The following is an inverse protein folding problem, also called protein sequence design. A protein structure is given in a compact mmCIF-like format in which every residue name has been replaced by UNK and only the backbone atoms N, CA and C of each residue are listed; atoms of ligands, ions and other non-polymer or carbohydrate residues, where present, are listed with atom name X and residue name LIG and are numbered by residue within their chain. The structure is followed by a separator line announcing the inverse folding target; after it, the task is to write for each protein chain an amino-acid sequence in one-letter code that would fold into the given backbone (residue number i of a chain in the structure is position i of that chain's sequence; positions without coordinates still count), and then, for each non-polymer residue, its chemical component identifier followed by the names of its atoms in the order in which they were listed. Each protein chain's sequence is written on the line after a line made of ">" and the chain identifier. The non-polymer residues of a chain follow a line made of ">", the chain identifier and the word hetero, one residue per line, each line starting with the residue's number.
data_IF_646863154184
#
_entry.id   IF_646863154184
#
_cell.length_a   1.000
_cell.length_b   1.000
_cell.length_c   1.000
_cell.angle_alpha   90.00
_cell.angle_beta   90.00
_cell.angle_gamma   90.00
#
_symmetry.space_group_name_H-M   'P 1'
#
loop_
_entity.id
_entity.type
_entity.pdbx_description
1 polymer ?
#
# COMPACT_ATOMS: atom_id res chain seq x y z
N UNK A 1 -16.18 13.67 11.16
CA UNK A 1 -15.70 15.52 11.08
C UNK A 1 -17.39 16.07 11.51
N UNK A 2 -17.72 16.27 11.97
CA UNK A 2 -18.74 17.71 11.80
C UNK A 2 -18.65 18.47 11.01
N UNK A 3 -19.60 19.17 9.65
CA UNK A 3 -19.61 20.15 9.39
C UNK A 3 -18.52 21.32 9.76
N UNK A 4 -18.55 21.85 10.77
CA UNK A 4 -17.48 22.93 11.15
C UNK A 4 -16.55 22.64 11.59
N UNK A 5 -16.15 21.28 12.12
CA UNK A 5 -14.80 20.71 11.85
C UNK A 5 -14.37 20.76 10.41
N UNK A 6 -14.85 20.47 9.60
CA UNK A 6 -14.81 20.06 8.16
C UNK A 6 -14.04 21.32 7.52
N UNK A 7 -15.03 22.38 7.89
CA UNK A 7 -14.78 23.57 7.24
C UNK A 7 -13.51 24.49 7.70
N UNK A 8 -13.33 24.33 9.30
CA UNK A 8 -11.93 24.74 9.96
C UNK A 8 -10.76 24.14 9.60
N UNK A 9 -10.71 22.83 9.08
CA UNK A 9 -9.40 21.78 8.84
C UNK A 9 -9.09 22.69 6.80
N UNK A 10 -10.22 23.00 6.38
CA UNK A 10 -10.26 23.43 5.09
C UNK A 10 -10.26 25.00 4.81
N UNK A 11 -10.64 25.78 5.83
CA UNK A 11 -9.49 26.99 6.39
C UNK A 11 -7.84 27.19 6.72
N UNK A 12 -7.48 25.99 7.23
CA UNK A 12 -6.41 25.81 7.86
C UNK A 12 -5.52 25.06 6.81
N UNK A 13 -6.64 24.24 5.20
CA UNK A 13 -5.60 23.78 4.48
C UNK A 13 -5.24 24.78 3.41
N UNK A 14 -6.49 26.15 3.24
CA UNK A 14 -5.96 27.11 2.58
C UNK A 14 -5.38 28.02 2.61
N UNK A 15 -4.80 28.71 4.43
CA UNK A 15 -3.82 29.47 4.92
C UNK A 15 -2.74 29.00 4.83
N UNK A 16 -2.54 27.49 4.89
CA UNK A 16 -0.98 26.49 4.56
C UNK A 16 -0.29 26.89 3.01
N UNK A 17 -1.74 26.48 2.35
CA UNK A 17 -1.23 26.69 1.01
C UNK A 17 -0.90 28.35 0.40
N UNK A 18 -1.36 28.57 0.92
CA UNK A 18 -1.32 30.32 0.90
C UNK A 18 0.56 31.13 1.70
N UNK A 19 0.57 30.19 2.55
CA UNK A 19 2.00 30.60 3.07
C UNK A 19 2.87 29.35 2.33
N UNK A 20 2.60 28.18 1.93
CA UNK A 20 3.91 27.26 0.79
C UNK A 20 3.96 28.63 -0.67
N UNK A 21 2.79 28.91 -0.87
CA UNK A 21 2.55 30.08 -2.09
C UNK A 21 3.95 30.80 -2.17
N UNK A 22 3.60 31.70 -0.80
CA UNK A 22 4.39 33.03 -0.72
C UNK A 22 5.89 32.62 -0.28
N UNK A 23 6.18 31.16 0.25
CA UNK A 23 7.54 30.99 0.16
C UNK A 23 8.34 30.58 -1.14
N UNK A 24 7.08 29.70 -1.85
CA UNK A 24 7.70 29.84 -3.34
C UNK A 24 7.87 30.61 -4.15
N UNK A 25 6.90 31.70 -4.27
CA UNK A 25 7.47 32.95 -4.87
C UNK A 25 8.22 33.94 -4.49
N UNK A 26 8.76 33.87 -3.83
CA UNK A 26 9.74 34.69 -3.29
C UNK A 26 8.93 36.32 -2.59
N UNK A 27 7.72 35.54 -2.17
CA UNK A 27 6.72 37.18 -1.62
C UNK A 27 7.77 37.77 -0.74
N UNK A 28 7.15 38.87 -0.43
CA UNK A 28 8.38 40.16 0.42
C UNK A 28 7.97 39.57 1.91
N UNK A 29 9.12 40.28 2.87
CA UNK A 29 8.99 39.97 4.10
C UNK A 29 7.55 39.99 4.60
N UNK A 30 7.25 41.06 4.53
CA UNK A 30 6.16 41.45 5.38
C UNK A 30 4.55 40.59 4.72
N UNK A 31 4.63 40.35 3.48
CA UNK A 31 3.41 39.31 2.81
C UNK A 31 3.84 38.34 3.68
N UNK A 32 5.24 37.47 3.07
CA UNK A 32 5.42 35.87 4.14
C UNK A 32 5.42 36.22 5.58
N UNK A 33 5.40 37.53 6.55
CA UNK A 33 4.75 37.37 7.60
C UNK A 33 3.50 37.26 8.16
N UNK A 34 2.55 38.06 7.56
CA UNK A 34 1.65 38.26 6.83
C UNK A 34 0.91 36.13 6.97
N UNK A 35 1.07 35.90 5.97
CA UNK A 35 0.64 34.58 5.38
C UNK A 35 1.30 33.52 6.66
N UNK A 36 2.20 33.57 7.48
CA UNK A 36 2.61 32.88 8.36
C UNK A 36 1.62 33.32 9.75
N UNK A 37 1.34 34.38 10.07
CA UNK A 37 0.51 34.88 10.90
C UNK A 37 -1.59 34.08 10.62
N UNK A 38 -1.62 34.54 9.29
CA UNK A 38 -2.82 33.60 9.03
C UNK A 38 -2.76 32.19 9.14
N UNK A 39 -1.66 31.49 8.92
CA UNK A 39 -1.75 30.08 8.85
C UNK A 39 -1.25 29.84 10.48
N UNK A 40 -0.39 30.37 10.94
CA UNK A 40 -0.72 30.04 12.50
C UNK A 40 -2.06 30.27 13.27
N UNK A 41 -3.31 31.60 12.63
CA UNK A 41 -3.95 31.75 13.61
C UNK A 41 -5.38 30.70 13.14
N UNK A 42 -4.90 30.35 11.99
CA UNK A 42 -5.98 28.97 11.02
C UNK A 42 -5.54 27.88 11.81
N UNK A 43 -4.55 27.68 11.98
CA UNK A 43 -4.07 25.85 12.86
C UNK A 43 -4.07 26.51 14.12
N UNK A 44 -4.25 27.40 15.01
CA UNK A 44 -4.22 27.67 16.73
C UNK A 44 -5.57 27.58 16.82
N UNK A 45 -6.86 27.29 16.12
CA UNK A 45 -8.07 27.37 16.54
C UNK A 45 -8.21 25.46 16.44
N UNK A 46 -7.56 25.12 15.92
CA UNK A 46 -7.64 23.39 15.78
C UNK A 46 -7.33 22.98 17.04
N UNK A 47 -7.90 22.00 17.39
CA UNK A 47 -7.64 21.10 18.69
C UNK A 47 -6.97 20.17 18.39
N UNK A 48 -5.86 20.35 18.32
CA UNK A 48 -5.28 18.79 17.51
C UNK A 48 -5.18 17.72 18.18
N UNK A 49 -5.01 17.47 19.85
CA UNK A 49 -5.55 16.69 20.67
C UNK A 49 -7.04 15.20 20.22
N UNK A 50 -7.96 16.94 20.09
CA UNK A 50 -9.34 16.20 19.76
C UNK A 50 -9.44 15.84 18.59
N UNK A 51 -8.53 16.23 17.27
CA UNK A 51 -8.60 15.91 16.20
C UNK A 51 -8.23 14.66 16.11
N UNK A 52 -6.68 14.54 16.95
CA UNK A 52 -5.67 12.92 16.86
C UNK A 52 -6.73 11.64 17.49
N UNK A 53 -7.56 12.42 18.80
CA UNK A 53 -8.44 11.47 19.54
C UNK A 53 -9.42 10.95 18.83
N UNK A 54 -10.06 11.91 17.77
CA UNK A 54 -10.97 11.51 16.80
C UNK A 54 -11.24 9.98 16.05
N UNK A 55 -12.63 9.45 16.71
CA UNK A 55 -12.74 8.50 15.30
C UNK A 55 -12.71 8.40 13.68
N UNK A 56 -11.54 8.59 13.25
CA UNK A 56 -12.10 8.21 11.72
C UNK A 56 -12.97 6.80 11.39
N UNK A 57 -13.90 6.99 11.25
CA UNK A 57 -14.83 5.95 11.10
C UNK A 57 -14.77 5.66 9.25
N UNK A 58 -14.06 4.33 8.77
CA UNK A 58 -14.29 4.20 7.30
C UNK A 58 -15.46 4.76 6.84
N UNK A 59 -15.62 4.91 5.26
CA UNK A 59 -17.12 5.20 5.02
C UNK A 59 -17.37 4.08 4.49
N UNK A 60 -16.41 2.68 4.35
CA UNK A 60 -17.32 1.22 4.47
C UNK A 60 -17.15 0.52 4.81
N UNK A 61 -17.70 1.29 6.20
CA UNK A 61 -17.84 0.63 8.24
C UNK A 61 -19.52 0.44 7.83
N UNK A 62 -20.21 0.47 7.35
CA UNK A 62 -21.66 0.33 7.26
C UNK A 62 -21.87 -1.74 7.90
N UNK A 63 -22.33 -1.85 9.04
CA UNK A 63 -22.60 -2.85 9.44
C UNK A 63 -21.59 -3.62 10.24
N UNK A 64 -20.44 -2.26 10.84
CA UNK A 64 -19.49 -3.04 11.23
C UNK A 64 -18.89 -2.09 12.39
N UNK A 65 -19.88 -0.74 12.27
CA UNK A 65 -19.15 0.32 12.71
C UNK A 65 -19.26 0.40 14.61
N UNK A 66 -19.72 -0.42 15.36
CA UNK A 66 -19.37 -0.63 16.52
C UNK A 66 -18.16 -1.33 17.22
N UNK A 67 -18.09 -3.08 16.17
CA UNK A 67 -16.81 -3.96 16.01
C UNK A 67 -15.44 -2.50 15.96
N UNK A 68 -15.64 -1.56 14.94
CA UNK A 68 -14.69 -1.28 14.06
C UNK A 68 -14.16 0.11 15.48
N UNK A 69 -15.51 0.94 15.96
CA UNK A 69 -15.55 1.98 17.03
C UNK A 69 -14.57 1.41 18.16
N UNK A 70 -14.84 0.21 18.71
CA UNK A 70 -14.26 -0.81 19.71
C UNK A 70 -12.47 -1.12 19.60
N UNK A 71 -12.64 -1.46 18.54
CA UNK A 71 -11.14 -1.40 18.13
C UNK A 71 -10.34 -0.34 18.32
N UNK A 72 -10.84 0.79 17.65
CA UNK A 72 -10.05 1.75 16.90
C UNK A 72 -9.86 2.87 18.96
N UNK A 73 -10.74 2.26 19.66
CA UNK A 73 -10.81 2.74 21.68
C UNK A 73 -9.59 2.26 22.24
N UNK A 74 -8.96 0.93 21.04
CA UNK A 74 -7.62 0.58 22.31
C UNK A 74 -6.35 1.42 20.98
N UNK A 75 -6.60 2.36 20.13
CA UNK A 75 -5.54 3.01 20.21
C UNK A 75 -5.22 4.23 20.86
N UNK A 76 -4.07 4.47 21.55
CA UNK A 76 -3.49 4.93 22.59
C UNK A 76 -3.72 6.73 22.05
N UNK A 77 -4.40 7.75 22.97
CA UNK A 77 -4.15 9.07 22.90
C UNK A 77 -3.41 9.52 21.82
N UNK A 78 -3.47 10.12 21.21
CA UNK A 78 -2.87 11.03 20.38
C UNK A 78 -2.00 10.23 19.23
N UNK A 79 -2.35 9.20 18.56
CA UNK A 79 -1.82 8.37 17.66
C UNK A 79 -2.85 8.37 16.42
N UNK A 80 -3.62 9.21 16.27
CA UNK A 80 -4.62 8.82 14.96
C UNK A 80 -5.62 7.65 14.95
N UNK A 81 -6.69 7.92 15.28
CA UNK A 81 -8.16 6.81 15.47
C UNK A 81 -8.63 6.51 14.01
N UNK A 82 -7.82 5.61 13.46
CA UNK A 82 -8.59 4.97 11.79
C UNK A 82 -8.41 3.32 11.53
N UNK A 83 -8.75 3.22 10.82
CA UNK A 83 -7.94 1.71 10.06
C UNK A 83 -8.22 1.92 8.88
N UNK A 84 -7.04 1.81 8.07
CA UNK A 84 -6.51 1.98 6.66
C UNK A 84 -6.77 0.50 6.12
N UNK A 85 -7.83 -0.12 6.10
CA UNK A 85 -8.36 -1.26 5.34
C UNK A 85 -9.90 -1.12 5.21
N UNK A 86 -10.47 -1.88 4.27
CA UNK A 86 -12.16 -2.43 3.37
C UNK A 86 -12.59 -3.22 3.78
N UNK A 87 -14.13 -2.61 3.80
CA UNK A 87 -14.79 -3.83 4.38
C UNK A 87 -14.75 -5.34 4.13
N UNK A 88 -14.10 -5.61 3.32
CA UNK A 88 -13.60 -7.21 3.05
C UNK A 88 -12.90 -8.22 4.06
N UNK A 89 -12.12 -7.13 4.50
CA UNK A 89 -11.16 -7.68 5.68
C UNK A 89 -11.54 -7.33 6.90
N UNK A 90 -13.04 -6.61 7.68
CA UNK A 90 -13.44 -5.69 9.07
C UNK A 90 -13.59 -7.23 9.48
N UNK A 91 -14.52 -8.33 9.26
CA UNK A 91 -14.18 -9.69 9.59
C UNK A 91 -13.14 -10.50 10.66
N UNK A 92 -12.42 -10.33 9.39
CA UNK A 92 -11.12 -10.82 10.16
C UNK A 92 -10.25 -10.16 11.33
N UNK A 93 -10.50 -8.60 10.49
CA UNK A 93 -9.65 -7.89 12.08
C UNK A 93 -10.29 -7.69 12.74
N UNK A 94 -12.07 -7.86 13.19
CA UNK A 94 -12.70 -8.22 14.17
C UNK A 94 -12.79 -9.27 15.34
N UNK A 95 -12.24 -10.50 14.42
CA UNK A 95 -12.08 -11.62 15.01
C UNK A 95 -10.49 -11.58 15.63
N UNK A 96 -9.69 -11.18 14.75
CA UNK A 96 -8.60 -10.93 15.33
C UNK A 96 -8.47 -10.21 16.81
N UNK A 97 -9.21 -8.93 16.79
CA UNK A 97 -9.47 -8.01 18.20
C UNK A 97 -9.70 -9.11 19.05
N UNK A 98 -10.72 -9.40 18.89
CA UNK A 98 -11.67 -10.61 19.57
C UNK A 98 -10.44 -11.37 20.39
N UNK A 99 -9.50 -12.44 19.38
CA UNK A 99 -8.77 -13.10 20.25
C UNK A 99 -7.72 -12.44 20.56
N UNK A 100 -6.70 -11.66 20.21
CA UNK A 100 -5.86 -10.82 21.17
C UNK A 100 -6.40 -10.61 22.17
N UNK A 101 -8.20 -9.87 22.61
CA UNK A 101 -8.59 -9.40 23.36
C UNK A 101 -8.75 -10.46 24.78
N UNK A 102 -8.56 -11.16 24.15
CA UNK A 102 -9.18 -12.68 25.18
C UNK A 102 -7.72 -12.74 25.96
N UNK A 103 -6.77 -12.55 25.00
CA UNK A 103 -5.82 -12.76 25.74
C UNK A 103 -4.76 -12.20 26.74
N UNK A 104 -4.73 -10.74 25.82
CA UNK A 104 -4.71 -9.80 26.87
C UNK A 104 -5.76 -8.16 26.87
N UNK A 105 -6.71 -8.36 27.79
CA UNK A 105 -7.67 -7.23 27.55
C UNK A 105 -7.07 -5.75 27.46
N UNK A 106 -6.13 -5.61 27.87
CA UNK A 106 -5.29 -4.61 28.04
C UNK A 106 -4.73 -4.22 27.02
N UNK A 107 -4.19 -5.18 25.94
CA UNK A 107 -3.81 -4.56 24.84
C UNK A 107 -3.70 -3.62 23.80
N UNK A 108 -2.89 -2.53 23.19
CA UNK A 108 -3.30 -1.21 22.90
C UNK A 108 -2.66 -1.68 21.34
N UNK A 109 -3.59 -1.32 20.56
CA UNK A 109 -3.66 -1.04 18.98
C UNK A 109 -2.68 0.06 18.32
N UNK A 110 -1.57 0.00 17.80
CA UNK A 110 -0.74 1.00 17.34
C UNK A 110 -1.04 1.64 16.00
N UNK A 111 -1.41 0.22 15.27
CA UNK A 111 -2.00 0.86 13.52
C UNK A 111 -2.49 -0.35 13.18
N UNK A 112 -3.80 -0.56 12.33
CA UNK A 112 -4.63 -1.47 11.51
C UNK A 112 -4.12 -0.62 10.21
N UNK A 113 -3.68 -1.37 8.84
CA UNK A 113 -3.34 -0.82 7.96
C UNK A 113 -3.41 -2.22 6.91
N UNK A 114 -3.60 -1.58 5.35
CA UNK A 114 -3.13 -2.39 4.29
C UNK A 114 -1.97 -1.54 4.01
N UNK A 115 -1.21 -2.68 3.51
CA UNK A 115 0.28 -2.39 3.10
C UNK A 115 1.07 -3.46 2.47
N UNK A 116 1.19 -3.32 0.46
CA UNK A 116 1.54 -4.00 -0.51
C UNK A 116 0.91 -5.01 -0.38
N UNK A 117 -0.55 -5.23 -0.58
CA UNK A 117 -1.49 -6.18 -0.64
C UNK A 117 -1.35 -7.29 0.51
N UNK A 118 -1.30 -6.72 1.67
CA UNK A 118 -1.69 -7.52 3.01
C UNK A 118 -1.86 -6.79 4.25
N UNK A 119 -2.30 -7.85 5.55
CA UNK A 119 -2.68 -6.28 6.13
C UNK A 119 -1.33 -6.40 7.40
N UNK A 120 -1.42 -4.84 7.85
CA UNK A 120 -0.44 -4.64 9.10
C UNK A 120 -1.25 -4.21 10.46
N UNK A 121 -0.69 -4.84 11.34
CA UNK A 121 -1.47 -5.16 12.51
C UNK A 121 -0.10 -4.70 13.74
N UNK A 122 -0.29 -3.62 13.86
CA UNK A 122 0.88 -3.50 15.47
C UNK A 122 0.22 -2.97 16.85
N UNK A 123 0.83 -4.07 17.15
CA UNK A 123 0.19 -3.47 18.84
C UNK A 123 1.00 -3.59 19.41
N UNK A 124 0.78 -3.40 20.95
CA UNK A 124 1.44 -3.47 21.82
C UNK A 124 0.65 -4.47 23.29
N UNK A 125 1.42 -4.55 23.56
CA UNK A 125 1.18 -6.12 24.95
C UNK A 125 1.24 -4.52 26.33
N UNK A 126 0.20 -5.26 27.27
CA UNK A 126 0.24 -5.26 28.63
C UNK A 126 1.64 -5.71 29.04
N UNK A 127 2.68 -4.97 30.25
CA UNK A 127 3.62 -5.14 31.11
C UNK A 127 3.66 -6.46 31.78
N UNK A 128 2.41 -7.07 32.03
CA UNK A 128 2.22 -8.41 32.56
C UNK A 128 2.02 -9.33 32.03
N UNK A 129 1.82 -9.31 30.77
CA UNK A 129 1.85 -10.76 29.64
C UNK A 129 2.33 -11.46 30.11
N UNK A 130 2.10 -12.83 29.94
CA UNK A 130 2.69 -14.12 30.07
C UNK A 130 3.41 -14.33 28.20
N UNK A 131 4.62 -14.47 28.54
CA UNK A 131 5.07 -14.55 27.55
C UNK A 131 4.96 -15.21 26.32
N UNK A 132 4.33 -16.62 26.76
CA UNK A 132 3.74 -17.61 25.92
C UNK A 132 2.01 -16.96 25.12
N UNK A 133 1.25 -16.33 25.87
CA UNK A 133 0.47 -15.42 25.24
C UNK A 133 0.61 -14.32 24.45
N UNK A 134 1.75 -13.98 24.65
CA UNK A 134 2.51 -12.92 24.05
C UNK A 134 3.00 -13.68 22.55
N UNK A 135 3.55 -14.65 22.67
CA UNK A 135 3.66 -15.69 21.12
C UNK A 135 2.56 -15.88 20.70
N UNK A 136 1.85 -16.15 21.20
CA UNK A 136 -0.09 -16.80 20.36
C UNK A 136 -0.43 -15.37 19.79
N UNK A 137 -0.33 -14.48 20.32
CA UNK A 137 -1.01 -12.93 19.95
C UNK A 137 -0.37 -12.77 18.60
N UNK A 138 1.36 -12.94 18.55
CA UNK A 138 1.89 -12.43 17.48
C UNK A 138 2.01 -13.96 16.38
N UNK A 139 1.65 -14.82 16.67
CA UNK A 139 1.10 -16.08 15.84
C UNK A 139 -0.57 -15.68 14.90
N UNK A 140 -1.40 -15.26 16.24
CA UNK A 140 -2.84 -14.90 15.21
C UNK A 140 -3.09 -13.79 14.50
N UNK A 141 -1.68 -12.48 14.60
CA UNK A 141 -1.60 -11.76 13.91
C UNK A 141 -1.10 -12.48 12.33
N UNK A 142 -0.05 -13.40 12.20
CA UNK A 142 0.56 -13.94 10.96
C UNK A 142 -0.86 -14.59 10.49
N UNK A 143 -1.22 -15.32 11.30
CA UNK A 143 -2.81 -15.95 10.99
C UNK A 143 -3.69 -14.98 9.87
N UNK A 144 -4.01 -13.88 10.56
CA UNK A 144 -5.17 -13.02 10.09
C UNK A 144 -4.59 -12.38 8.93
N UNK A 145 -3.03 -11.65 9.32
CA UNK A 145 -2.08 -11.14 7.49
C UNK A 145 -2.38 -12.45 6.53
N UNK A 146 -2.08 -13.84 6.68
CA UNK A 146 -1.98 -15.01 5.48
C UNK A 146 -3.82 -14.91 5.28
N UNK A 147 -4.61 -14.61 6.20
CA UNK A 147 -6.03 -14.74 5.44
C UNK A 147 -6.40 -13.23 4.50
N UNK A 148 -6.03 -12.59 5.12
CA UNK A 148 -6.20 -11.18 4.08
C UNK A 148 -5.23 -11.04 3.02
N UNK A 149 -4.01 -11.69 3.07
CA UNK A 149 -3.88 -12.10 2.14
C UNK A 149 -4.46 -12.69 -0.18
N UNK A 150 -5.34 -13.53 0.67
CA UNK A 150 -6.40 -14.42 0.11
C UNK A 150 -7.39 -14.30 -0.31
N UNK A 151 -7.95 -12.71 0.10
CA UNK A 151 -9.22 -12.11 0.97
C UNK A 151 -9.40 -10.74 -0.02
N UNK A 152 -10.22 -10.94 -0.72
CA UNK A 152 -10.39 -9.20 -1.27
C UNK A 152 -10.71 -8.12 -0.48
N UNK A 153 -9.85 -7.18 -0.50
CA UNK A 153 -9.92 -6.07 0.66
C UNK A 153 -11.31 -5.64 0.42
N UNK A 154 -11.95 -5.44 -0.66
CA UNK A 154 -13.16 -4.34 -0.97
C UNK A 154 -14.67 -5.66 -0.40
N UNK A 155 -14.82 -6.48 -0.80
CA UNK A 155 -16.12 -7.50 -0.75
C UNK A 155 -15.67 -8.92 0.17
N UNK A 156 -14.71 -9.05 0.54
CA UNK A 156 -13.92 -10.42 1.50
C UNK A 156 -14.15 -11.79 0.79
N UNK A 157 -14.99 -11.85 -0.74
CA UNK A 157 -14.64 -12.96 -1.52
C UNK A 157 -13.37 -13.48 -2.12
N UNK A 158 -12.44 -14.53 -1.99
CA UNK A 158 -11.14 -14.80 -2.71
C UNK A 158 -10.53 -13.98 -3.37
N UNK A 159 -9.76 -13.43 -2.91
CA UNK A 159 -8.45 -12.64 -3.73
C UNK A 159 -7.27 -12.69 -4.19
N UNK A 160 -6.47 -12.60 -4.92
CA UNK A 160 -5.08 -12.47 -5.35
C UNK A 160 -4.34 -11.00 -5.47
N UNK A 161 -3.46 -10.63 -5.29
CA UNK A 161 -2.64 -9.64 -5.25
C UNK A 161 -2.76 -8.80 -6.31
N UNK A 162 -2.91 -7.73 -6.69
CA UNK A 162 -3.03 -7.12 -7.57
C UNK A 162 -1.77 -5.71 -7.58
N UNK A 163 -1.47 -5.07 -8.85
CA UNK A 163 -0.62 -4.03 -8.80
C UNK A 163 -1.19 -2.95 -9.79
N UNK A 164 -1.12 -1.98 -9.59
CA UNK A 164 -1.50 -0.98 -10.85
C UNK A 164 -0.35 -0.25 -11.49
N UNK A 165 -0.02 0.15 -12.27
CA UNK A 165 0.82 0.80 -13.27
C UNK A 165 1.83 1.76 -12.62
N UNK A 166 1.18 2.08 -10.90
CA UNK A 166 2.25 3.11 -10.43
C UNK A 166 2.51 2.38 -9.48
N UNK A 167 2.49 0.81 -9.28
CA UNK A 167 3.43 0.10 -8.02
C UNK A 167 2.21 -0.02 -6.85
N UNK A 168 1.07 0.58 -6.85
CA UNK A 168 -0.04 0.59 -5.54
C UNK A 168 -0.63 -0.79 -5.45
N UNK A 169 -0.21 -1.88 -4.67
CA UNK A 169 -0.81 -3.49 -4.49
C UNK A 169 -1.86 -3.34 -3.63
N UNK A 170 -3.08 -3.87 -4.17
CA UNK A 170 -3.78 -4.36 -3.03
C UNK A 170 -4.17 -6.22 -3.58
N UNK A 171 -4.93 -6.86 -2.35
CA UNK A 171 -5.26 -8.07 -2.69
C UNK A 171 -7.50 -7.52 -2.56
N UNK A 172 -7.07 -8.32 -4.23
CA UNK A 172 -8.38 -8.24 -4.74
C UNK A 172 -9.23 -9.40 -5.61
N UNK A 173 -10.12 -9.16 -5.30
CA UNK A 173 -11.04 -10.20 -6.78
C UNK A 173 -11.27 -10.02 -8.27
N UNK A 174 -10.97 -10.67 -9.05
CA UNK A 174 -11.43 -9.91 -10.34
C UNK A 174 -12.65 -8.75 -10.82
N UNK A 175 -13.50 -9.13 -9.97
CA UNK A 175 -14.61 -8.40 -10.29
C UNK A 175 -14.32 -7.02 -9.93
N UNK A 176 -13.93 -6.98 -8.63
CA UNK A 176 -13.44 -5.94 -7.54
C UNK A 176 -11.89 -4.92 -8.33
N UNK A 177 -11.19 -5.66 -8.54
CA UNK A 177 -9.92 -5.02 -9.53
C UNK A 177 -10.66 -4.27 -11.04
N UNK A 178 -11.80 -4.40 -11.67
CA UNK A 178 -12.14 -4.53 -12.61
C UNK A 178 -12.79 -3.33 -12.24
N UNK A 179 -13.99 -3.40 -11.26
CA UNK A 179 -14.90 -2.09 -10.77
C UNK A 179 -13.94 -0.71 -10.20
N UNK A 180 -13.18 -1.19 -9.97
CA UNK A 180 -12.24 0.08 -9.51
C UNK A 180 -11.80 1.37 -10.64
N UNK A 181 -11.48 0.86 -11.35
CA UNK A 181 -11.04 0.94 -13.19
C UNK A 181 -9.74 1.84 -12.58
N UNK A 182 -8.67 1.22 -11.57
CA UNK A 182 -7.50 2.10 -12.03
C UNK A 182 -6.58 1.31 -12.41
N UNK A 183 -6.64 0.18 -12.76
CA UNK A 183 -5.86 -0.66 -13.86
C UNK A 183 -4.66 -1.80 -12.88
N UNK A 184 -5.67 -2.59 -11.93
CA UNK A 184 -5.51 -3.05 -11.35
C UNK A 184 -5.14 -4.87 -12.34
N UNK A 185 -4.01 -5.16 -12.06
CA UNK A 185 -3.53 -6.35 -12.77
C UNK A 185 -2.92 -7.19 -11.75
N UNK A 186 -3.30 -8.61 -12.00
CA UNK A 186 -2.72 -9.83 -11.13
C UNK A 186 -1.39 -9.97 -11.05
N UNK A 187 -0.53 -9.78 -9.84
CA UNK A 187 0.66 -10.28 -9.98
C UNK A 187 0.75 -11.68 -9.95
N UNK A 188 1.90 -12.27 -10.59
CA UNK A 188 1.97 -13.50 -10.02
C UNK A 188 1.43 -14.30 -11.77
N UNK A 189 0.46 -13.33 -12.43
CA UNK A 189 0.34 -13.40 -13.61
C UNK A 189 1.18 -14.07 -14.84
N UNK A 190 1.30 -15.48 -15.31
CA UNK A 190 1.93 -16.06 -15.89
C UNK A 190 1.74 -15.60 -17.63
N UNK A 191 2.43 -15.18 -18.69
CA UNK A 191 2.31 -15.20 -20.00
C UNK A 191 3.26 -15.93 -20.87
N UNK A 192 2.77 -16.63 -21.81
CA UNK A 192 3.45 -16.59 -22.85
C UNK A 192 4.14 -16.23 -23.81
N UNK A 193 3.92 -15.11 -24.18
CA UNK A 193 5.11 -13.84 -24.85
C UNK A 193 4.80 -12.66 -23.99
N UNK A 194 5.61 -11.88 -23.37
CA UNK A 194 6.06 -10.33 -23.32
C UNK A 194 5.91 -9.42 -24.51
N UNK A 195 4.80 -8.51 -24.21
CA UNK A 195 4.91 -7.42 -25.01
C UNK A 195 5.32 -5.96 -24.72
N UNK A 196 5.55 -4.77 -25.64
CA UNK A 196 6.45 -3.43 -25.32
C UNK A 196 5.02 -2.83 -24.18
N UNK A 197 3.78 -3.81 -24.36
CA UNK A 197 2.74 -2.47 -23.82
C UNK A 197 2.39 -2.93 -22.44
N UNK A 198 2.96 -4.24 -22.02
CA UNK A 198 2.54 -5.08 -20.58
C UNK A 198 3.09 -4.36 -19.97
N UNK A 199 3.02 -3.29 -19.30
CA UNK A 199 3.72 -2.19 -18.11
C UNK A 199 3.53 -3.10 -16.87
N UNK A 200 5.03 -3.00 -15.84
CA UNK A 200 5.11 -3.85 -14.65
C UNK A 200 6.77 -3.92 -15.03
N UNK A 201 6.61 -4.68 -13.71
CA UNK A 201 8.24 -5.64 -13.92
C UNK A 201 8.04 -7.16 -13.57
N UNK A 202 8.61 -7.89 -14.98
CA UNK A 202 8.61 -8.93 -14.98
C UNK A 202 9.61 -9.58 -14.92
N UNK A 203 9.38 -10.95 -14.62
CA UNK A 203 10.47 -11.68 -14.48
C UNK A 203 10.60 -13.11 -15.21
N UNK A 204 11.77 -13.29 -16.35
CA UNK A 204 12.13 -13.91 -17.35
C UNK A 204 12.93 -14.85 -17.03
N UNK A 205 12.34 -16.13 -16.72
CA UNK A 205 13.56 -17.68 -15.97
C UNK A 205 13.50 -17.78 -17.52
N UNK A 206 14.64 -18.72 -17.08
CA UNK A 206 15.19 -19.60 -18.53
C UNK A 206 15.23 -20.77 -17.90
N UNK A 207 15.52 -22.17 -19.18
CA UNK A 207 15.58 -23.25 -18.36
C UNK A 207 17.47 -23.53 -18.48
N UNK A 208 17.73 -24.50 -17.17
CA UNK A 208 18.82 -24.89 -16.96
C UNK A 208 19.74 -23.25 -16.31
N UNK A 209 20.91 -23.23 -15.86
CA UNK A 209 21.60 -22.30 -15.06
C UNK A 209 21.89 -20.85 -16.08
N UNK A 210 21.03 -20.69 -17.14
CA UNK A 210 20.59 -19.16 -17.68
C UNK A 210 20.12 -18.55 -16.42
N UNK A 211 21.03 -16.91 -16.40
CA UNK A 211 20.42 -16.30 -15.68
C UNK A 211 18.99 -15.65 -15.88
N UNK A 212 18.00 -15.19 -14.75
CA UNK A 212 16.96 -14.97 -14.78
C UNK A 212 17.08 -13.12 -15.94
N UNK A 213 15.92 -12.73 -15.87
CA UNK A 213 16.23 -11.11 -16.38
C UNK A 213 14.55 -10.74 -15.99
N UNK A 214 14.79 -9.24 -15.34
CA UNK A 214 13.54 -8.53 -14.67
C UNK A 214 13.70 -7.35 -15.87
N UNK A 215 12.57 -7.35 -16.54
CA UNK A 215 12.18 -6.21 -17.16
C UNK A 215 11.01 -5.12 -16.68
N UNK A 216 11.77 -4.03 -16.45
CA UNK A 216 10.91 -2.90 -15.67
C UNK A 216 10.57 -2.32 -17.61
N UNK A 217 9.39 -2.74 -17.59
CA UNK A 217 8.84 -2.10 -18.95
C UNK A 217 7.98 -0.32 -18.64
N UNK A 218 7.81 -0.32 -17.12
CA UNK A 218 7.36 1.01 -16.60
C UNK A 218 8.69 2.07 -16.40
N UNK A 219 9.99 1.45 -16.78
CA UNK A 219 11.22 2.50 -16.68
C UNK A 219 11.41 2.60 -17.89
N UNK A 220 11.55 1.29 -18.93
CA UNK A 220 12.48 0.80 -19.78
C UNK A 220 13.40 0.10 -19.19
N UNK A 221 13.88 -0.20 -18.21
CA UNK A 221 14.78 -0.80 -17.54
C UNK A 221 14.84 -2.63 -18.04
N UNK A 222 16.18 -3.12 -18.30
CA UNK A 222 15.93 -4.61 -18.15
C UNK A 222 17.27 -5.19 -17.21
N UNK A 223 17.07 -5.57 -16.45
CA UNK A 223 18.32 -6.41 -15.67
C UNK A 223 18.95 -7.55 -15.74
N UNK A 224 19.79 -7.86 -16.27
CA UNK A 224 20.50 -9.19 -16.38
C UNK A 224 21.40 -9.66 -15.63
N UNK A 225 21.52 -10.64 -14.63
CA UNK A 225 22.52 -10.93 -13.70
C UNK A 225 23.36 -10.00 -13.11
N UNK A 226 22.55 -9.15 -12.35
CA UNK A 226 22.84 -8.09 -11.76
C UNK A 226 23.53 -6.63 -12.63
N UNK A 227 23.06 -6.87 -13.95
CA UNK A 227 23.58 -5.47 -15.02
C UNK A 227 22.08 -5.26 -15.69
N UNK A 228 22.37 -3.39 -15.62
CA UNK A 228 20.79 -3.00 -16.11
C UNK A 228 21.37 -2.19 -17.11
N UNK A 229 20.63 -2.38 -17.78
CA UNK A 229 20.23 -1.78 -19.46
C UNK A 229 19.27 -0.45 -19.18
N UNK A 230 19.19 0.38 -19.46
CA UNK A 230 18.37 1.87 -19.82
C UNK A 230 18.44 2.69 -20.90
N UNK A 231 19.16 2.14 -21.70
CA UNK A 231 19.21 2.66 -23.07
C UNK A 231 19.93 1.50 -24.06
N UNK A 232 18.77 1.14 -24.81
CA UNK A 232 19.09 -0.44 -25.63
C UNK A 232 17.51 -0.54 -26.86
N UNK A 233 18.15 -0.99 -28.04
CA UNK A 233 17.23 -1.47 -29.26
C UNK A 233 16.48 -2.67 -28.18
N UNK A 234 15.28 -2.77 -28.13
CA UNK A 234 15.17 -4.33 -27.92
C UNK A 234 14.73 -5.25 -29.73
N UNK A 235 15.53 -6.29 -30.16
CA UNK A 235 15.34 -6.87 -30.88
C UNK A 235 14.80 -8.22 -31.32
N UNK A 236 14.63 -8.85 -29.92
CA UNK A 236 13.51 -9.82 -29.62
C UNK A 236 13.05 -9.66 -28.52
N UNK A 237 11.34 -10.03 -28.47
CA UNK A 237 11.25 -9.41 -26.78
C UNK A 237 10.60 -10.98 -26.16
N UNK A 238 10.80 -11.35 -25.01
CA UNK A 238 10.69 -12.36 -24.18
C UNK A 238 9.75 -13.06 -24.93
N UNK A 239 9.45 -14.38 -24.88
CA UNK A 239 8.50 -15.21 -25.58
C UNK A 239 9.19 -17.04 -24.92
N UNK A 240 7.96 -17.63 -24.23
CA UNK A 240 7.87 -19.19 -23.74
C UNK A 240 8.72 -19.40 -24.79
N UNK A 241 9.92 -20.99 -24.61
CA UNK A 241 10.06 -21.49 -25.04
C UNK A 241 11.15 -20.82 -26.80
N UNK A 242 11.50 -19.35 -26.31
CA UNK A 242 12.21 -18.60 -27.31
C UNK A 242 13.60 -18.36 -26.66
N UNK A 243 14.02 -17.08 -27.59
CA UNK A 243 15.05 -16.27 -26.59
C UNK A 243 14.67 -14.93 -26.93
N UNK A 244 14.95 -13.89 -25.88
CA UNK A 244 14.95 -12.56 -25.94
C UNK A 244 16.09 -11.93 -26.47
N UNK A 245 16.71 -11.00 -27.19
CA UNK A 245 17.60 -10.23 -27.67
C UNK A 245 17.26 -8.54 -27.81
N UNK A 246 18.34 -7.78 -26.69
CA UNK A 246 18.70 -6.97 -26.49
C UNK A 246 19.78 -6.25 -27.05
N UNK A 247 19.83 -4.97 -27.81
CA UNK A 247 21.38 -4.31 -28.32
C UNK A 247 21.34 -2.62 -27.20
N UNK A 248 22.44 -3.01 -26.28
CA UNK A 248 22.51 -1.71 -25.44
C UNK A 248 23.24 -0.57 -26.46
N UNK A 249 23.18 0.77 -26.06
CA UNK A 249 23.76 1.96 -26.67
C UNK A 249 25.61 1.20 -27.18
N UNK A 250 26.25 0.58 -26.65
CA UNK A 250 27.43 0.01 -26.90
C UNK A 250 27.73 -0.81 -27.81
N UNK A 251 26.20 -1.07 -28.68
CA UNK A 251 26.05 -2.05 -29.51
C UNK A 251 26.70 -3.83 -29.18
N UNK A 252 26.60 -3.84 -28.58
CA UNK A 252 26.67 -5.75 -27.94
C UNK A 252 25.38 -6.03 -28.28
N UNK A 253 25.49 -7.31 -28.68
CA UNK A 253 24.21 -8.17 -28.17
C UNK A 253 24.00 -9.06 -27.24
N UNK A 254 22.58 -9.06 -26.20
CA UNK A 254 22.47 -9.23 -25.19
C UNK A 254 21.21 -10.41 -25.73
N UNK A 255 21.70 -11.70 -25.49
CA UNK A 255 21.02 -12.62 -25.84
C UNK A 255 20.60 -13.64 -24.35
N UNK A 256 19.42 -14.20 -24.08
CA UNK A 256 18.83 -14.82 -23.02
C UNK A 256 19.34 -16.84 -23.81
N UNK A 257 19.22 -17.37 -22.75
CA UNK A 257 18.45 -18.45 -22.86
C UNK A 257 16.86 -18.76 -23.39
N UNK A 258 16.93 -20.00 -23.37
CA UNK A 258 15.53 -20.63 -23.47
C UNK A 258 14.58 -20.42 -22.30
N UNK A 259 13.90 -19.20 -22.63
CA UNK A 259 12.68 -18.85 -21.52
C UNK A 259 11.84 -19.93 -21.22
N UNK A 260 11.89 -20.10 -19.83
CA UNK A 260 10.77 -21.21 -19.30
C UNK A 260 9.74 -20.40 -18.56
N UNK A 261 9.83 -19.45 -18.26
CA UNK A 261 8.31 -18.48 -17.64
C UNK A 261 8.68 -17.22 -17.87
N UNK A 262 7.79 -16.62 -17.83
CA UNK A 262 7.63 -15.13 -17.73
C UNK A 262 6.30 -14.83 -16.75
N UNK A 263 6.66 -14.01 -15.49
CA UNK A 263 5.70 -13.92 -14.07
C UNK A 263 5.85 -12.30 -14.04
N UNK A 264 4.31 -12.21 -13.58
CA UNK A 264 4.50 -10.65 -13.73
C UNK A 264 5.04 -10.27 -12.21
N UNK A 265 5.92 -9.29 -11.80
CA UNK A 265 6.29 -9.19 -9.81
C UNK A 265 5.87 -8.30 -9.71
N UNK A 266 5.53 -7.03 -10.34
CA UNK A 266 4.81 -6.09 -9.43
C UNK A 266 4.48 -4.45 -10.83
#
# INVERSE_FOLDING_TARGET
>A
MTPEEKASLAASRAAVDDLATAIVQGADPEEAAAALAAARQATARMDREALLNKIHMPDTAAGFEDDLRRIMMRIPPNWGRWIGCSRGWYPIIIELDQALAALDPGYELHQCKEKLGALRYYFGTSESIAEADRQRMDELVDEAEVRCEATCELCGEPGVRHVTPHGWYRTLCEACATAEQNGYEPVGELVNVLTADMDGLWRVGCYGDAPESFWDLNRGEVTVNGVRYSDYEVLAMPGVLRTWRLRPADGTVVESGVVAAIERVR
#
